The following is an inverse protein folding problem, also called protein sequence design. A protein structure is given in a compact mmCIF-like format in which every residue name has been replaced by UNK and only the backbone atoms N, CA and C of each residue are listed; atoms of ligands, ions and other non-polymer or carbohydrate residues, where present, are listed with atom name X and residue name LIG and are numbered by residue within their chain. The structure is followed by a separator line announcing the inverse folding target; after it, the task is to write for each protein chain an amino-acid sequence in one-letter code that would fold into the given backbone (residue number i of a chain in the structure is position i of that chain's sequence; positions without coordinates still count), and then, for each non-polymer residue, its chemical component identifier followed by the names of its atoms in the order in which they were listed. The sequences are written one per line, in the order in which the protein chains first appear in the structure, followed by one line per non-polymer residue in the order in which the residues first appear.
data_IF_093128090434
#
_entry.id   IF_093128090434
#
_cell.length_a   1.000
_cell.length_b   1.000
_cell.length_c   1.000
_cell.angle_alpha   90.00
_cell.angle_beta   90.00
_cell.angle_gamma   90.00
#
_symmetry.space_group_name_H-M   'P 1'
#
loop_
_entity.id
_entity.type
_entity.pdbx_description
1 polymer ?
#
# COMPACT_ATOMS: atom_id res chain seq x y z
N UNK A 1 -16.56 11.10 29.52
CA UNK A 1 -15.84 10.93 28.29
C UNK A 1 -14.57 9.68 28.63
N UNK A 2 -14.80 8.75 27.89
CA UNK A 2 -14.25 7.45 27.82
C UNK A 2 -13.10 7.67 27.13
N UNK A 3 -11.66 7.49 27.55
CA UNK A 3 -10.62 7.17 27.27
C UNK A 3 -10.80 5.97 26.49
N UNK A 4 -11.17 5.60 25.27
CA UNK A 4 -10.96 4.50 24.46
C UNK A 4 -9.26 4.76 24.00
N UNK A 5 -8.71 3.72 24.19
CA UNK A 5 -7.29 3.45 23.71
C UNK A 5 -7.24 3.29 22.70
N UNK A 6 -5.75 3.74 21.68
CA UNK A 6 -6.30 4.35 19.90
C UNK A 6 -6.43 3.14 19.60
N UNK A 7 -7.29 2.84 18.72
CA UNK A 7 -7.67 1.43 18.16
C UNK A 7 -5.97 0.93 16.91
N UNK A 8 -5.45 0.41 17.17
CA UNK A 8 -4.86 -0.72 16.53
C UNK A 8 -5.07 -0.72 15.19
N UNK A 9 -4.04 -0.82 13.90
CA UNK A 9 -4.64 -0.97 12.45
C UNK A 9 -5.57 -1.99 11.96
N UNK A 10 -4.70 -3.38 12.77
CA UNK A 10 -5.39 -4.71 12.75
C UNK A 10 -6.78 -4.62 13.59
N UNK A 11 -7.43 -3.96 14.41
CA UNK A 11 -8.91 -3.94 15.17
C UNK A 11 -9.75 -2.82 14.21
N UNK A 12 -8.70 -2.34 13.21
CA UNK A 12 -9.07 -0.97 12.33
C UNK A 12 -9.81 -1.94 11.12
N UNK A 13 -9.31 -3.06 10.78
CA UNK A 13 -9.44 -3.70 9.68
C UNK A 13 -10.17 -4.89 10.11
N UNK A 14 -10.55 -5.21 11.08
CA UNK A 14 -11.79 -6.28 12.05
C UNK A 14 -12.60 -5.83 11.59
N UNK A 15 -12.92 -4.34 12.69
CA UNK A 15 -14.06 -3.38 12.57
C UNK A 15 -14.64 -3.25 11.09
N UNK A 16 -14.04 -3.06 10.00
CA UNK A 16 -14.29 -2.69 8.84
C UNK A 16 -15.28 -3.68 8.32
N UNK A 17 -14.03 -4.91 8.77
CA UNK A 17 -14.48 -6.01 7.55
C UNK A 17 -16.08 -7.01 8.41
N UNK A 18 -16.26 -6.82 9.99
CA UNK A 18 -17.18 -7.19 10.68
C UNK A 18 -19.02 -6.13 10.58
N UNK A 19 -18.13 -5.05 9.97
CA UNK A 19 -19.51 -4.26 9.36
C UNK A 19 -19.93 -4.79 7.86
N UNK A 20 -19.04 -4.91 7.17
CA UNK A 20 -19.18 -5.44 6.10
C UNK A 20 -20.11 -7.24 6.22
N UNK A 21 -19.81 -7.42 6.97
CA UNK A 21 -20.16 -9.42 7.29
C UNK A 21 -21.60 -9.04 8.15
N UNK A 22 -21.71 -7.93 8.83
CA UNK A 22 -22.90 -8.00 9.33
C UNK A 22 -24.14 -7.32 8.37
N UNK A 23 -23.92 -6.89 7.14
CA UNK A 23 -24.57 -6.68 5.85
C UNK A 23 -25.15 -8.16 4.87
N UNK A 24 -24.71 -8.94 5.34
CA UNK A 24 -24.43 -10.59 4.93
C UNK A 24 -25.12 -11.83 5.77
N UNK A 25 -26.39 -11.89 4.85
CA UNK A 25 -27.19 -13.31 6.11
C UNK A 25 -25.70 -14.53 6.10
N UNK A 26 -24.68 -14.50 6.49
CA UNK A 26 -23.42 -15.68 6.81
C UNK A 26 -24.01 -17.00 7.78
N UNK A 27 -23.70 -18.03 7.40
CA UNK A 27 -23.89 -19.34 8.29
C UNK A 27 -23.26 -18.90 9.35
N UNK A 28 -23.36 -19.82 10.80
CA UNK A 28 -22.35 -19.31 12.07
C UNK A 28 -21.36 -19.45 12.02
N UNK A 29 -20.74 -18.93 12.24
CA UNK A 29 -19.08 -19.13 12.67
C UNK A 29 -18.19 -18.57 11.05
N UNK A 30 -19.25 -18.65 10.14
CA UNK A 30 -18.23 -17.95 8.70
C UNK A 30 -17.54 -16.94 8.65
N UNK A 31 -18.29 -15.93 9.52
CA UNK A 31 -17.28 -14.32 9.63
C UNK A 31 -16.04 -14.66 10.59
N UNK A 32 -16.25 -15.34 11.45
CA UNK A 32 -15.01 -15.66 12.32
C UNK A 32 -14.49 -16.26 11.46
N UNK A 33 -14.68 -17.59 10.63
CA UNK A 33 -13.36 -18.07 9.98
C UNK A 33 -12.98 -17.38 8.67
N UNK A 34 -13.56 -16.22 8.22
CA UNK A 34 -12.86 -15.60 7.28
C UNK A 34 -12.38 -14.68 7.86
N UNK A 35 -12.26 -14.03 8.33
CA UNK A 35 -11.29 -12.81 9.46
C UNK A 35 -10.20 -13.33 9.70
N UNK A 36 -9.80 -14.63 10.73
CA UNK A 36 -9.16 -14.96 11.05
C UNK A 36 -8.07 -15.75 10.24
N UNK A 37 -6.43 -15.07 10.82
CA UNK A 37 -5.69 -15.35 10.35
C UNK A 37 -4.84 -16.81 10.18
N UNK A 38 -4.62 -17.43 9.42
CA UNK A 38 -4.68 -19.03 9.56
C UNK A 38 -3.41 -19.28 9.79
N UNK A 39 -1.87 -18.98 9.49
CA UNK A 39 -0.82 -18.75 9.74
C UNK A 39 -0.12 -17.42 10.19
N UNK A 40 0.96 -17.55 10.87
CA UNK A 40 1.67 -16.23 11.25
C UNK A 40 3.03 -16.73 11.90
N UNK A 41 4.32 -16.88 11.28
CA UNK A 41 5.31 -17.43 11.62
C UNK A 41 6.05 -16.16 12.08
N UNK A 42 6.83 -16.59 13.06
CA UNK A 42 7.85 -15.04 13.67
C UNK A 42 9.18 -15.81 13.25
N UNK A 43 10.13 -15.42 12.57
CA UNK A 43 11.44 -16.08 12.53
C UNK A 43 12.76 -15.17 13.22
N UNK A 44 13.52 -15.61 13.86
CA UNK A 44 14.96 -14.62 14.33
C UNK A 44 16.18 -15.66 13.87
N UNK A 45 17.19 -14.56 12.82
CA UNK A 45 17.88 -15.22 12.29
C UNK A 45 19.32 -14.00 12.36
N UNK A 46 20.44 -15.04 12.55
CA UNK A 46 22.05 -14.40 12.52
C UNK A 46 22.13 -14.30 10.93
N UNK A 47 23.02 -13.03 10.59
CA UNK A 47 23.32 -12.60 9.16
C UNK A 47 24.86 -12.00 10.06
N UNK A 48 26.22 -13.08 9.08
CA UNK A 48 27.97 -11.97 8.91
C UNK A 48 27.48 -10.49 8.66
N UNK A 49 27.99 -9.54 8.98
CA UNK A 49 27.70 -8.09 8.58
C UNK A 49 28.71 -7.52 9.30
N UNK A 50 29.32 -6.77 8.62
CA UNK A 50 30.76 -5.56 9.25
C UNK A 50 31.68 -6.35 9.90
N UNK A 51 31.55 -7.74 9.78
CA UNK A 51 32.94 -7.99 11.21
C UNK A 51 32.60 -9.05 12.08
N UNK A 52 30.67 -9.23 12.43
CA UNK A 52 29.84 -9.41 13.48
C UNK A 52 28.99 -10.17 13.22
N UNK A 53 28.01 -10.76 13.95
CA UNK A 53 26.81 -11.27 13.97
C UNK A 53 26.01 -10.59 14.25
N UNK A 54 24.81 -10.00 13.77
CA UNK A 54 23.61 -9.17 14.11
C UNK A 54 22.40 -10.33 13.54
N UNK A 55 21.23 -9.74 14.74
CA UNK A 55 19.79 -11.24 14.73
C UNK A 55 19.10 -10.52 13.97
N UNK A 56 18.12 -10.64 13.22
CA UNK A 56 16.72 -9.96 12.66
C UNK A 56 16.06 -10.77 13.24
N UNK A 57 15.09 -9.79 13.18
CA UNK A 57 13.41 -10.27 13.31
C UNK A 57 12.54 -10.19 11.89
N UNK A 58 11.94 -11.00 11.87
CA UNK A 58 11.21 -11.38 10.11
C UNK A 58 9.46 -11.82 10.68
N UNK A 59 8.67 -11.51 9.84
CA UNK A 59 7.38 -12.41 10.01
C UNK A 59 6.96 -12.89 8.43
N UNK A 60 6.50 -13.68 8.47
CA UNK A 60 5.28 -13.97 7.70
C UNK A 60 4.33 -14.31 7.84
N UNK A 61 2.97 -13.64 7.88
CA UNK A 61 1.87 -14.37 7.88
C UNK A 61 0.29 -15.15 6.97
N UNK A 62 0.32 -15.63 6.32
CA UNK A 62 -0.66 -16.48 5.81
C UNK A 62 -2.57 -16.19 5.98
N UNK A 63 -2.90 -15.08 5.49
CA UNK A 63 -4.39 -15.00 6.01
C UNK A 63 -5.44 -16.02 5.38
N UNK A 64 -5.24 -16.22 4.24
CA UNK A 64 -6.25 -17.33 4.07
C UNK A 64 -5.13 -18.37 3.17
N UNK A 65 -5.65 -19.45 3.01
CA UNK A 65 -5.15 -20.71 2.03
C UNK A 65 -6.43 -21.34 1.78
N UNK A 66 -7.72 -20.93 1.04
CA UNK A 66 -8.71 -21.13 0.58
C UNK A 66 -8.54 -21.27 -0.91
N UNK A 67 -7.57 -20.53 -1.68
CA UNK A 67 -6.80 -20.66 -2.97
C UNK A 67 -5.45 -20.50 -2.74
N UNK A 68 -4.34 -21.61 -3.53
CA UNK A 68 -2.93 -21.39 -3.50
C UNK A 68 -2.96 -20.63 -5.21
N UNK A 69 -1.56 -19.83 -4.94
CA UNK A 69 -0.69 -19.98 -3.99
C UNK A 69 -0.96 -18.66 -3.23
N UNK A 70 -0.48 -17.77 -2.15
CA UNK A 70 -0.68 -16.90 -1.02
C UNK A 70 0.07 -15.73 -1.55
N UNK A 71 -0.54 -14.87 -2.07
CA UNK A 71 0.21 -13.84 -2.43
C UNK A 71 0.22 -12.24 -1.23
N UNK A 72 1.46 -11.49 -1.77
CA UNK A 72 1.23 -10.60 -0.73
C UNK A 72 2.84 -9.76 -0.35
N UNK A 73 3.36 -8.77 -0.70
CA UNK A 73 4.37 -8.13 -0.42
C UNK A 73 5.32 -8.62 1.16
N UNK A 74 6.54 -8.49 0.63
CA UNK A 74 7.50 -8.02 1.66
C UNK A 74 8.21 -6.62 2.25
N UNK A 75 7.71 -6.15 3.48
CA UNK A 75 8.03 -5.13 4.29
C UNK A 75 9.58 -4.75 4.86
N UNK A 76 10.03 -3.74 4.23
CA UNK A 76 11.29 -3.61 5.00
C UNK A 76 11.30 -2.52 6.48
N UNK A 77 10.67 -2.46 7.42
CA UNK A 77 10.31 -1.33 7.86
C UNK A 77 11.13 -1.34 9.68
N UNK A 78 11.58 -0.43 10.25
CA UNK A 78 12.18 -0.67 11.27
C UNK A 78 10.73 -0.14 12.98
N UNK A 79 9.50 0.40 12.05
CA UNK A 79 8.33 -0.42 13.19
C UNK A 79 7.49 -1.15 12.78
N UNK A 80 8.18 -2.45 12.10
CA UNK A 80 7.20 -3.39 11.71
C UNK A 80 6.99 -4.84 12.91
N UNK A 81 6.06 -4.92 12.95
CA UNK A 81 5.60 -6.04 14.13
C UNK A 81 4.35 -7.24 13.40
N UNK A 82 4.05 -8.24 14.29
CA UNK A 82 2.75 -9.04 13.78
C UNK A 82 1.72 -8.51 13.41
N UNK A 83 1.06 -7.84 14.30
CA UNK A 83 -0.08 -7.22 14.12
C UNK A 83 -0.06 -6.68 12.77
N UNK A 84 0.88 -5.52 12.25
CA UNK A 84 0.90 -4.57 11.43
C UNK A 84 0.48 -6.07 9.64
N UNK A 85 1.90 -6.94 9.83
CA UNK A 85 1.71 -8.44 8.93
C UNK A 85 0.50 -8.71 9.24
N UNK A 86 0.02 -9.04 10.41
CA UNK A 86 -1.48 -9.91 10.35
C UNK A 86 -2.78 -9.03 9.43
N UNK A 87 -2.75 -7.70 9.83
CA UNK A 87 -3.89 -6.60 9.20
C UNK A 87 -3.73 -6.52 7.59
N UNK A 88 -1.77 -6.49 7.20
CA UNK A 88 -2.06 -6.46 6.10
C UNK A 88 -2.12 -7.76 4.96
N UNK A 89 -1.97 -8.69 5.71
CA UNK A 89 -2.21 -10.03 4.94
C UNK A 89 -4.08 -10.79 4.98
N UNK A 90 -4.68 -9.96 5.73
CA UNK A 90 -6.12 -9.95 5.52
C UNK A 90 -6.38 -9.04 4.08
N UNK A 91 -6.13 -7.82 4.32
CA UNK A 91 -5.96 -7.05 3.78
C UNK A 91 -5.73 -7.44 2.11
N UNK A 92 -4.95 -8.64 1.92
CA UNK A 92 -4.04 -8.94 0.64
C UNK A 92 -5.52 -10.11 0.18
N UNK A 93 -6.13 -10.68 1.05
CA UNK A 93 -7.21 -11.66 0.56
C UNK A 93 -8.25 -11.20 -0.03
N UNK A 94 -8.85 -10.04 1.23
CA UNK A 94 -10.08 -8.67 0.78
C UNK A 94 -9.90 -8.24 -0.99
N UNK A 95 -8.29 -7.60 -0.87
CA UNK A 95 -7.88 -6.90 -2.32
C UNK A 95 -8.15 -8.36 -3.65
N UNK A 96 -7.44 -9.29 -3.35
CA UNK A 96 -7.43 -10.34 -4.21
C UNK A 96 -9.36 -11.03 -4.77
N UNK A 97 -9.97 -10.86 -3.44
CA UNK A 97 -11.37 -11.40 -3.98
C UNK A 97 -12.26 -10.59 -4.49
N UNK A 98 -12.20 -9.23 -4.20
CA UNK A 98 -12.61 -8.08 -4.67
C UNK A 98 -12.49 -7.82 -6.50
N UNK A 99 -11.41 -8.30 -6.55
CA UNK A 99 -10.85 -8.20 -7.97
C UNK A 99 -11.09 -9.67 -8.84
N UNK A 100 -11.18 -10.49 -8.04
CA UNK A 100 -12.02 -11.98 -8.87
C UNK A 100 -10.35 -12.74 -9.03
N UNK A 101 -8.80 -12.31 -8.64
CA UNK A 101 -7.66 -13.01 -9.07
C UNK A 101 -7.83 -14.36 -8.22
N UNK A 102 -7.41 -15.17 -8.49
CA UNK A 102 -6.97 -16.62 -7.87
C UNK A 102 -5.84 -16.50 -7.11
N UNK A 103 -5.09 -16.02 -6.17
CA UNK A 103 -4.67 -15.95 -4.59
C UNK A 103 -5.74 -15.95 -3.63
N UNK A 104 -4.86 -16.33 -2.33
CA UNK A 104 -5.36 -16.38 -1.06
C UNK A 104 -3.94 -14.80 -0.38
N UNK A 105 -4.69 -14.54 0.56
CA UNK A 105 -3.39 -13.29 0.66
C UNK A 105 -2.73 -14.07 1.71
N UNK A 106 -0.79 -13.07 1.74
CA UNK A 106 -0.03 -13.30 2.72
C UNK A 106 0.75 -12.15 2.69
N UNK A 107 1.04 -11.73 4.15
CA UNK A 107 1.84 -10.44 4.22
C UNK A 107 3.36 -10.93 4.62
N UNK A 108 4.56 -10.39 3.94
CA UNK A 108 5.70 -10.72 5.04
C UNK A 108 6.19 -9.00 5.42
N UNK A 109 7.11 -9.18 6.58
CA UNK A 109 7.83 -8.04 7.54
C UNK A 109 9.31 -8.50 7.65
N UNK A 110 10.46 -7.64 7.58
CA UNK A 110 11.31 -7.91 8.15
C UNK A 110 11.53 -6.30 9.28
N UNK A 111 11.78 -6.30 10.43
CA UNK A 111 12.31 -5.18 11.29
C UNK A 111 13.76 -5.13 11.10
N UNK A 112 13.90 -4.16 9.84
CA UNK A 112 14.88 -2.86 9.98
C UNK A 112 14.89 -1.62 9.39
N UNK A 113 15.87 -0.85 9.20
CA UNK A 113 15.93 -0.11 8.36
C UNK A 113 16.79 -0.19 7.30
N UNK A 114 15.95 -0.31 6.17
CA UNK A 114 17.29 -0.53 4.94
C UNK A 114 18.51 0.54 4.70
N UNK A 115 17.91 1.81 4.85
CA UNK A 115 18.80 3.48 4.82
C UNK A 115 19.80 2.96 5.69
N UNK A 116 20.19 1.92 6.91
CA UNK A 116 21.60 1.57 7.39
C UNK A 116 22.21 0.79 7.40
N UNK A 117 22.10 0.00 6.27
CA UNK A 117 23.06 -1.31 5.22
C UNK A 117 23.12 -0.64 4.17
N UNK A 118 24.21 -1.02 3.83
CA UNK A 118 25.17 -1.24 2.49
C UNK A 118 24.62 -2.12 1.20
N UNK A 119 24.55 -1.70 0.41
CA UNK A 119 23.88 -2.88 -1.06
C UNK A 119 23.80 -3.95 -0.61
N UNK A 120 25.12 -4.89 -0.44
CA UNK A 120 26.09 -5.74 0.10
C UNK A 120 25.29 -6.67 1.72
N UNK A 121 25.66 -5.96 2.01
CA UNK A 121 24.88 -6.10 3.78
C UNK A 121 23.11 -6.31 3.54
N UNK A 122 22.11 -5.26 2.54
CA UNK A 122 20.98 -5.95 2.40
C UNK A 122 20.50 -7.19 1.70
N UNK A 123 21.60 -7.40 0.51
CA UNK A 123 21.73 -8.84 -0.50
C UNK A 123 21.61 -9.83 0.54
N UNK A 124 22.70 -9.80 1.48
CA UNK A 124 23.13 -10.72 2.94
C UNK A 124 21.79 -11.13 3.33
N UNK A 125 21.22 -10.33 3.64
CA UNK A 125 20.19 -10.14 5.00
C UNK A 125 18.67 -10.81 4.36
N UNK A 126 18.33 -10.69 2.64
CA UNK A 126 17.60 -11.04 2.14
C UNK A 126 17.48 -12.29 1.25
N UNK A 127 18.60 -12.51 1.35
CA UNK A 127 19.05 -13.82 0.85
C UNK A 127 18.82 -14.82 2.33
N UNK A 128 19.17 -14.26 3.21
CA UNK A 128 19.46 -15.25 4.13
C UNK A 128 17.99 -15.28 4.93
N UNK A 129 16.81 -14.31 4.88
CA UNK A 129 15.44 -13.98 4.75
C UNK A 129 14.62 -15.49 3.96
N UNK A 130 15.19 -15.14 2.46
CA UNK A 130 14.46 -16.33 2.05
C UNK A 130 14.75 -17.87 2.04
N UNK A 131 16.07 -17.74 2.44
CA UNK A 131 16.18 -19.28 3.04
C UNK A 131 15.05 -19.73 4.37
N UNK A 132 14.99 -18.56 5.17
CA UNK A 132 14.41 -18.77 6.47
C UNK A 132 12.89 -19.10 6.14
N UNK A 133 12.26 -18.41 4.92
CA UNK A 133 11.08 -18.28 4.51
C UNK A 133 11.02 -19.96 3.76
N UNK A 134 11.83 -20.20 2.68
CA UNK A 134 11.54 -21.89 1.85
C UNK A 134 12.00 -22.46 2.86
N UNK A 135 12.76 -22.76 3.91
CA UNK A 135 12.89 -23.79 4.53
C UNK A 135 11.29 -23.93 5.57
N UNK A 136 10.40 -23.32 5.66
CA UNK A 136 9.24 -23.21 6.33
C UNK A 136 8.01 -23.68 5.44
N UNK A 137 8.28 -23.28 4.03
CA UNK A 137 7.50 -23.58 3.33
C UNK A 137 6.79 -22.03 3.24
N UNK A 138 7.04 -21.16 3.32
CA UNK A 138 6.89 -20.25 3.35
C UNK A 138 6.95 -19.08 1.72
N UNK A 139 7.57 -19.55 1.08
CA UNK A 139 8.28 -19.13 0.08
C UNK A 139 8.02 -20.35 -1.26
N UNK A 140 7.52 -19.69 -2.65
CA UNK A 140 7.73 -21.00 -3.86
C UNK A 140 6.16 -20.07 -4.86
N UNK A 141 6.24 -20.78 -5.53
CA UNK A 141 5.14 -20.60 -6.91
C UNK A 141 4.29 -20.93 -6.32
N UNK A 142 3.94 -21.92 -6.17
CA UNK A 142 2.98 -23.04 -5.62
C UNK A 142 1.83 -22.84 -4.28
N UNK A 143 3.08 -22.15 -3.51
CA UNK A 143 2.48 -21.92 -1.92
C UNK A 143 2.30 -20.59 -1.23
N UNK A 144 3.22 -19.95 -1.90
CA UNK A 144 3.67 -18.67 -0.98
C UNK A 144 4.12 -17.65 -2.01
N UNK A 145 3.76 -16.41 -2.80
CA UNK A 145 4.12 -15.37 -3.37
C UNK A 145 4.72 -14.38 -2.97
N UNK A 146 5.93 -13.67 -2.72
CA UNK A 146 6.21 -12.17 -2.53
C UNK A 146 6.05 -11.35 -3.29
N UNK A 147 5.98 -9.75 -2.77
CA UNK A 147 6.33 -9.00 -3.67
C UNK A 147 6.81 -7.89 -3.04
N UNK A 148 7.40 -6.74 -4.00
CA UNK A 148 7.96 -5.53 -3.48
C UNK A 148 6.87 -4.98 -2.17
N UNK A 149 7.16 -4.44 -1.32
CA UNK A 149 6.50 -3.15 -0.45
C UNK A 149 7.53 -2.24 0.14
N UNK A 150 6.46 -1.51 1.28
CA UNK A 150 7.34 -0.45 1.75
C UNK A 150 9.03 -0.83 2.11
N UNK A 151 10.38 0.01 1.66
CA UNK A 151 11.46 -0.66 1.73
C UNK A 151 12.09 -1.67 1.41
N UNK A 152 11.15 -2.46 0.49
CA UNK A 152 11.53 -2.89 -0.92
C UNK A 152 11.42 -2.93 -1.97
N UNK A 153 11.67 -3.57 -3.12
CA UNK A 153 11.98 -3.24 -4.77
C UNK A 153 12.35 -4.85 -5.53
N UNK A 154 12.15 -4.04 -7.02
CA UNK A 154 12.94 -5.18 -7.57
C UNK A 154 14.50 -5.96 -7.45
N UNK A 155 15.36 -5.25 -6.88
CA UNK A 155 16.80 -5.83 -6.71
C UNK A 155 16.19 -6.45 -5.33
N UNK A 156 15.71 -6.49 -4.38
CA UNK A 156 15.19 -7.48 -3.26
C UNK A 156 14.56 -8.93 -3.88
N UNK A 157 13.80 -8.20 -4.60
CA UNK A 157 12.81 -9.58 -5.31
C UNK A 157 13.89 -10.55 -6.28
N UNK A 158 14.91 -10.37 -6.66
CA UNK A 158 15.83 -10.86 -7.40
C UNK A 158 16.57 -11.42 -6.70
N UNK A 159 16.98 -10.67 -5.34
CA UNK A 159 17.77 -11.79 -4.41
C UNK A 159 17.08 -13.12 -4.79
N UNK A 160 15.64 -12.52 -3.81
CA UNK A 160 14.98 -13.87 -3.22
C UNK A 160 14.72 -14.53 -4.34
N UNK A 161 14.46 -14.64 -5.52
CA UNK A 161 14.33 -15.36 -6.83
C UNK A 161 15.45 -15.87 -7.08
N UNK A 162 16.79 -15.55 -7.24
CA UNK A 162 17.93 -15.73 -7.33
C UNK A 162 18.55 -17.25 -6.07
N UNK A 163 17.85 -16.50 -4.64
CA UNK A 163 18.66 -17.59 -3.65
C UNK A 163 17.07 -18.42 -3.67
N UNK A 164 16.02 -18.68 -4.29
CA UNK A 164 14.99 -19.76 -4.39
C UNK A 164 15.69 -20.99 -5.31
N UNK A 165 15.97 -20.08 -6.80
CA UNK A 165 16.54 -21.10 -7.88
C UNK A 165 17.73 -22.10 -6.98
N UNK A 166 19.01 -21.23 -6.62
CA UNK A 166 20.01 -22.05 -5.77
C UNK A 166 19.64 -23.26 -4.87
N UNK A 167 17.90 -22.71 -4.69
CA UNK A 167 17.94 -23.71 -3.28
C UNK A 167 17.19 -25.03 -3.82
N UNK A 168 16.16 -25.09 -5.47
CA UNK A 168 15.66 -25.57 -5.81
C UNK A 168 15.90 -25.67 -7.61
N UNK A 169 16.87 -26.69 -7.65
CA UNK A 169 17.71 -26.39 -8.98
C UNK A 169 16.80 -26.69 -10.25
N UNK A 170 16.08 -28.09 -9.87
CA UNK A 170 15.40 -28.67 -10.56
C UNK A 170 13.49 -28.31 -10.37
N UNK A 171 13.25 -27.04 -10.31
CA UNK A 171 11.66 -26.67 -10.11
C UNK A 171 12.13 -25.41 -11.36
N UNK A 172 11.06 -26.10 -12.47
CA UNK A 172 10.88 -25.15 -14.02
C UNK A 172 10.33 -23.61 -13.60
N UNK A 173 9.67 -23.61 -12.49
CA UNK A 173 8.51 -22.72 -12.10
C UNK A 173 9.02 -21.67 -11.39
N UNK A 174 10.41 -22.20 -10.50
CA UNK A 174 11.51 -21.05 -10.04
C UNK A 174 10.81 -19.67 -9.70
N UNK A 175 11.16 -19.36 -11.45
CA UNK A 175 10.94 -17.98 -11.72
C UNK A 175 9.66 -17.58 -11.61
N UNK A 176 8.60 -18.48 -11.14
CA UNK A 176 7.24 -17.90 -10.58
C UNK A 176 7.29 -17.42 -8.90
N UNK A 177 8.31 -17.54 -7.96
CA UNK A 177 8.20 -17.28 -6.58
C UNK A 177 8.43 -16.30 -5.93
N UNK A 178 8.48 -15.11 -7.11
CA UNK A 178 8.17 -14.08 -6.53
C UNK A 178 8.01 -13.05 -7.74
N UNK A 179 7.35 -11.83 -7.50
CA UNK A 179 7.08 -11.15 -8.78
C UNK A 179 7.43 -9.80 -8.09
N UNK A 180 7.32 -8.66 -9.37
CA UNK A 180 8.04 -7.59 -9.35
C UNK A 180 9.37 -7.65 -9.01
N UNK A 181 10.06 -8.48 -9.78
CA UNK A 181 11.20 -8.49 -10.69
C UNK A 181 12.08 -7.62 -11.71
N UNK A 182 12.62 -7.07 -12.25
CA UNK A 182 13.31 -6.05 -13.45
C UNK A 182 12.62 -7.43 -14.33
N UNK A 183 12.65 -6.93 -15.89
CA UNK A 183 11.91 -7.51 -16.54
C UNK A 183 13.00 -8.50 -17.15
N UNK A 184 14.12 -7.54 -17.23
CA UNK A 184 15.02 -8.65 -18.09
C UNK A 184 15.54 -9.97 -16.78
N UNK A 185 14.84 -9.66 -15.43
CA UNK A 185 15.17 -11.22 -14.92
C UNK A 185 13.91 -11.96 -14.67
N UNK A 186 12.62 -11.91 -15.66
CA UNK A 186 11.49 -12.44 -15.59
C UNK A 186 10.02 -11.67 -14.84
N UNK A 187 10.52 -10.58 -14.93
CA UNK A 187 9.18 -9.37 -14.79
C UNK A 187 8.73 -9.13 -15.24
N UNK A 188 7.41 -8.75 -15.49
CA UNK A 188 6.33 -8.18 -16.24
C UNK A 188 6.38 -6.73 -16.50
N UNK A 189 6.14 -5.81 -17.51
CA UNK A 189 5.65 -4.57 -17.58
C UNK A 189 4.74 -4.25 -17.24
N UNK A 190 4.74 -2.50 -17.15
CA UNK A 190 3.44 -2.09 -16.09
C UNK A 190 3.56 -2.26 -14.58
N UNK A 191 4.55 -3.04 -13.76
CA UNK A 191 4.51 -3.18 -12.55
C UNK A 191 4.29 -1.92 -11.51
N UNK A 192 5.39 -0.88 -12.20
CA UNK A 192 6.09 0.02 -11.66
C UNK A 192 4.63 0.84 -11.27
N UNK A 193 3.86 1.31 -12.21
CA UNK A 193 2.63 2.43 -12.63
C UNK A 193 1.53 1.86 -12.32
N UNK A 194 1.24 0.57 -12.03
CA UNK A 194 -0.44 -0.43 -12.26
C UNK A 194 -0.67 -0.17 -11.11
N UNK A 195 -0.14 0.06 -9.74
CA UNK A 195 -1.23 0.55 -8.60
C UNK A 195 -1.68 1.81 -8.40
N UNK A 196 -1.07 2.77 -9.25
CA UNK A 196 -1.67 4.67 -9.39
C UNK A 196 -2.35 4.42 -10.69
N UNK A 197 -2.55 2.99 -11.22
CA UNK A 197 -3.54 3.07 -13.09
C UNK A 197 -3.87 2.25 -12.55
N UNK A 198 -4.63 1.46 -11.44
CA UNK A 198 -5.67 0.88 -10.75
C UNK A 198 -6.37 2.12 -9.65
N UNK A 199 -5.68 3.02 -9.54
CA UNK A 199 -6.87 4.09 -8.56
C UNK A 199 -7.31 5.10 -9.83
N UNK A 200 -6.84 5.26 -10.99
CA UNK A 200 -7.52 5.84 -11.42
C UNK A 200 -8.27 4.85 -12.57
N UNK A 201 -8.68 3.81 -12.42
CA UNK A 201 -10.05 3.43 -12.98
C UNK A 201 -10.59 3.09 -12.06
N UNK A 202 -10.29 2.69 -10.99
CA UNK A 202 -11.56 2.59 -10.13
C UNK A 202 -12.05 4.50 -9.87
N UNK A 203 -11.75 5.53 -10.39
CA UNK A 203 -12.21 6.44 -10.20
C UNK A 203 -12.77 6.87 -11.95
N UNK A 204 -12.52 6.30 -12.76
CA UNK A 204 -13.12 6.42 -14.10
C UNK A 204 -14.43 5.60 -13.97
N UNK A 205 -14.16 3.97 -12.97
CA UNK A 205 -15.39 3.35 -12.94
C UNK A 205 -16.19 4.34 -12.09
N UNK A 206 -16.25 4.58 -10.80
CA UNK A 206 -16.93 5.70 -10.48
C UNK A 206 -17.85 6.59 -11.33
N UNK A 207 -17.35 7.02 -11.88
CA UNK A 207 -17.53 8.57 -12.65
C UNK A 207 -18.76 7.67 -14.19
N UNK A 208 -18.79 6.82 -14.26
CA UNK A 208 -19.43 5.97 -14.91
C UNK A 208 -21.12 5.47 -14.11
N UNK A 209 -21.12 5.98 -13.20
CA UNK A 209 -22.06 5.89 -12.28
C UNK A 209 -22.48 6.67 -12.03
N UNK A 210 -23.67 7.80 -12.83
CA UNK A 210 -24.82 8.89 -12.42
C UNK A 210 -24.90 8.91 -11.08
N UNK A 211 -25.68 8.02 -10.53
CA UNK A 211 -26.31 8.01 -9.26
C UNK A 211 -25.32 8.27 -7.79
N UNK A 212 -24.50 7.58 -7.88
CA UNK A 212 -23.19 7.63 -7.27
C UNK A 212 -22.50 8.90 -7.28
N UNK A 213 -22.12 9.45 -8.39
CA UNK A 213 -21.71 10.59 -8.64
C UNK A 213 -22.53 11.93 -8.05
N UNK A 214 -23.44 11.53 -8.34
CA UNK A 214 -24.70 12.74 -7.74
C UNK A 214 -24.27 12.79 -6.33
N UNK A 215 -24.49 11.78 -5.55
CA UNK A 215 -24.88 11.51 -4.60
C UNK A 215 -23.38 11.77 -3.59
N UNK A 216 -22.15 11.82 -4.84
CA UNK A 216 -20.76 12.79 -4.07
C UNK A 216 -21.15 13.86 -3.88
N UNK A 217 -22.18 14.70 -4.30
CA UNK A 217 -22.14 15.90 -5.02
C UNK A 217 -21.29 16.96 -6.03
N UNK A 218 -20.79 15.57 -7.23
CA UNK A 218 -20.07 15.64 -8.18
C UNK A 218 -20.90 15.37 -9.68
N UNK A 219 -20.67 16.12 -10.47
CA UNK A 219 -21.08 15.79 -11.84
C UNK A 219 -20.52 15.76 -13.32
N UNK A 220 -20.95 15.03 -14.30
CA UNK A 220 -19.98 14.86 -15.55
C UNK A 220 -18.62 14.17 -15.55
N UNK A 221 -17.75 14.27 -16.02
CA UNK A 221 -16.80 13.35 -15.72
C UNK A 221 -15.70 13.82 -15.13
N UNK A 222 -14.31 13.32 -14.88
CA UNK A 222 -12.95 13.47 -14.07
C UNK A 222 -12.54 14.68 -15.11
N UNK A 223 -12.80 14.90 -16.19
CA UNK A 223 -12.07 16.44 -16.75
C UNK A 223 -12.53 17.45 -16.06
N UNK A 224 -11.75 18.68 -15.81
CA UNK A 224 -11.85 19.45 -14.59
C UNK A 224 -12.09 19.39 -13.38
N UNK A 225 -11.89 17.89 -12.63
CA UNK A 225 -11.91 17.92 -11.91
C UNK A 225 -10.59 18.59 -10.61
N UNK A 226 -10.92 18.47 -9.69
CA UNK A 226 -9.70 19.42 -8.50
C UNK A 226 -9.62 18.36 -7.46
N UNK A 227 -8.12 17.94 -7.75
CA UNK A 227 -7.23 16.51 -7.10
C UNK A 227 -6.36 17.16 -5.74
N UNK A 228 -6.66 16.52 -4.68
CA UNK A 228 -5.55 16.94 -3.80
C UNK A 228 -4.88 15.64 -3.89
N UNK A 229 -3.67 14.87 -3.85
CA UNK A 229 -2.64 13.81 -3.42
C UNK A 229 -1.93 13.84 -2.51
N UNK A 230 -1.97 12.75 -1.55
CA UNK A 230 -1.35 12.75 -0.42
C UNK A 230 -0.06 11.70 -0.52
N UNK A 231 1.15 12.49 -1.21
CA UNK A 231 2.36 11.15 -0.81
C UNK A 231 2.58 10.85 -2.97
N UNK A 232 3.88 12.03 -3.38
CA UNK A 232 4.47 12.11 -4.72
C UNK A 232 5.26 10.42 -5.02
N UNK A 233 4.87 9.32 -4.14
CA UNK A 233 5.58 7.93 -4.32
C UNK A 233 4.91 7.37 -5.76
N UNK A 234 5.34 6.28 -5.47
CA UNK A 234 4.80 5.34 -6.96
C UNK A 234 3.78 5.40 -7.07
N UNK A 235 2.75 5.48 -5.88
CA UNK A 235 1.09 5.32 -6.39
C UNK A 235 0.28 6.47 -6.76
N UNK A 236 0.97 7.30 -5.63
CA UNK A 236 0.57 8.75 -5.92
C UNK A 236 1.02 9.48 -7.12
N UNK A 237 2.20 9.23 -7.68
CA UNK A 237 2.86 10.46 -8.86
C UNK A 237 2.03 9.20 -9.86
N UNK A 238 1.54 8.12 -10.18
CA UNK A 238 1.43 7.39 -10.75
C UNK A 238 -0.34 7.79 -11.34
N UNK A 239 -0.90 7.85 -10.13
CA UNK A 239 -2.45 8.04 -10.39
C UNK A 239 -2.71 9.69 -10.69
N UNK A 240 -1.58 10.20 -9.85
CA UNK A 240 -2.28 12.02 -9.78
C UNK A 240 -1.30 12.06 -11.83
N UNK A 241 -0.49 11.54 -12.24
CA UNK A 241 -0.32 11.71 -13.53
C UNK A 241 -1.00 11.54 -14.34
N UNK A 242 -1.63 10.03 -14.41
CA UNK A 242 -2.41 9.28 -15.46
C UNK A 242 -4.13 10.50 -15.64
N UNK A 243 -4.26 10.62 -14.50
CA UNK A 243 -5.46 11.80 -13.93
C UNK A 243 -5.20 12.93 -14.59
N UNK A 244 -4.20 13.36 -14.50
CA UNK A 244 -3.92 14.74 -15.39
C UNK A 244 -3.84 14.70 -16.59
N UNK A 245 -2.63 13.69 -17.24
CA UNK A 245 -2.66 13.62 -18.82
C UNK A 245 -3.96 13.00 -19.74
N UNK A 246 -4.59 11.94 -19.30
CA UNK A 246 -5.57 11.40 -19.68
C UNK A 246 -7.03 11.58 -19.69
N UNK A 247 -7.49 11.73 -18.45
CA UNK A 247 -8.64 12.66 -17.33
C UNK A 247 -9.12 13.77 -17.68
N UNK A 248 -7.62 14.95 -18.21
CA UNK A 248 -8.22 16.06 -18.15
C UNK A 248 -8.33 16.71 -16.43
N UNK A 249 -8.09 16.26 -15.90
CA UNK A 249 -8.07 16.02 -13.68
C UNK A 249 -6.94 17.08 -13.74
N UNK A 250 -7.33 18.02 -12.84
CA UNK A 250 -6.73 19.42 -12.62
C UNK A 250 -5.76 18.67 -10.68
N UNK A 251 -4.78 18.93 -10.97
CA UNK A 251 -3.81 18.70 -9.50
C UNK A 251 -4.02 19.66 -8.61
N UNK A 252 -4.61 20.08 -7.93
CA UNK A 252 -4.47 21.64 -6.99
C UNK A 252 -3.68 21.10 -6.03
N UNK A 253 -3.05 20.32 -5.40
CA UNK A 253 -2.26 19.87 -3.80
C UNK A 253 -1.61 18.84 -3.94
N UNK A 254 0.08 18.63 -3.49
CA UNK A 254 0.50 17.49 -3.35
C UNK A 254 1.37 17.61 -1.99
N UNK A 255 0.54 16.73 -1.23
CA UNK A 255 1.39 16.70 0.22
C UNK A 255 2.39 15.77 0.27
N UNK A 256 3.41 16.65 0.67
CA UNK A 256 4.51 15.24 1.14
C UNK A 256 5.41 15.64 2.65
N UNK A 257 6.57 15.00 2.86
CA UNK A 257 6.85 14.99 4.41
C UNK A 257 7.55 16.00 5.05
N UNK A 258 7.73 17.11 3.72
CA UNK A 258 8.60 18.30 4.19
C UNK A 258 7.17 19.41 4.01
N UNK A 259 6.15 19.17 3.55
CA UNK A 259 4.73 19.66 3.29
C UNK A 259 4.02 19.62 2.51
N UNK A 260 3.29 20.59 2.05
CA UNK A 260 2.70 20.52 0.98
C UNK A 260 2.77 21.65 0.21
N UNK A 261 2.27 21.92 -0.83
CA UNK A 261 2.08 22.88 -2.38
C UNK A 261 1.10 22.74 -2.69
N UNK A 262 0.37 23.76 -3.10
CA UNK A 262 -0.93 24.36 -3.48
C UNK A 262 -1.04 25.27 -4.48
N UNK A 263 -1.52 24.72 -5.71
CA UNK A 263 -2.08 26.00 -6.72
C UNK A 263 -3.60 25.70 -7.30
N UNK A 264 -4.57 26.04 -7.22
CA UNK A 264 -5.14 26.37 -7.71
C UNK A 264 -5.72 26.33 -8.98
N UNK A 265 -4.72 26.88 -10.03
CA UNK A 265 -5.23 26.77 -11.41
C UNK A 265 -4.29 25.40 -11.99
N UNK A 266 -3.82 24.53 -10.95
CA UNK A 266 -2.72 23.52 -11.22
C UNK A 266 -1.53 23.11 -11.00
N UNK A 267 -0.88 22.25 -11.02
CA UNK A 267 0.46 22.04 -10.83
C UNK A 267 0.56 20.70 -11.70
N UNK A 268 1.85 20.79 -12.48
CA UNK A 268 2.21 19.96 -13.24
C UNK A 268 2.97 18.85 -12.50
N UNK A 269 2.24 17.42 -12.68
CA UNK A 269 2.70 16.50 -11.68
C UNK A 269 4.12 15.82 -12.10
N UNK A 270 4.07 15.91 -13.65
CA UNK A 270 5.85 15.54 -14.30
C UNK A 270 6.85 16.39 -13.93
N UNK A 271 6.66 18.00 -13.27
CA UNK A 271 7.36 18.74 -13.50
C UNK A 271 7.51 19.03 -11.72
N UNK A 272 6.59 18.67 -10.78
CA UNK A 272 6.80 18.38 -9.37
C UNK A 272 7.36 17.17 -8.92
N UNK A 273 7.51 16.24 -9.57
CA UNK A 273 8.09 14.98 -9.04
C UNK A 273 9.60 15.43 -9.57
N UNK A 274 10.14 15.91 -10.86
CA UNK A 274 11.53 15.95 -11.45
C UNK A 274 11.81 17.19 -10.15
N UNK A 275 10.80 18.17 -10.24
CA UNK A 275 12.10 19.23 -9.16
C UNK A 275 12.10 18.50 -7.49
N UNK A 276 10.96 17.71 -7.18
CA UNK A 276 11.56 16.74 -5.67
C UNK A 276 11.94 15.48 -6.05
N UNK A 277 12.88 15.74 -7.00
CA UNK A 277 13.92 14.24 -7.12
C UNK A 277 15.51 14.84 -7.00
N UNK A 278 15.23 16.52 -7.71
CA UNK A 278 16.75 17.34 -8.02
C UNK A 278 16.79 17.96 -6.66
N UNK A 279 15.57 18.13 -5.54
CA UNK A 279 15.92 19.39 -4.76
C UNK A 279 15.97 18.67 -3.12
N UNK A 280 15.10 17.42 -2.81
CA UNK A 280 14.77 16.25 -2.11
C UNK A 280 13.67 16.65 -1.39
N UNK A 281 13.02 17.35 -2.03
CA UNK A 281 11.89 18.00 -1.43
C UNK A 281 10.79 19.08 -1.82
N UNK A 282 9.37 19.48 -1.91
CA UNK A 282 8.69 20.22 -2.61
C UNK A 282 8.63 21.40 -2.60
N UNK A 283 9.06 22.03 -1.04
CA UNK A 283 9.11 23.24 -0.73
C UNK A 283 10.05 24.02 -1.18
N UNK A 284 9.73 25.62 -2.10
CA UNK A 284 10.14 26.13 -3.27
C UNK A 284 10.12 25.85 -4.69
N UNK A 285 9.10 25.04 -4.58
CA UNK A 285 8.31 24.66 -5.78
C UNK A 285 7.43 25.62 -6.83
N UNK A 286 7.92 26.43 -8.24
CA UNK A 286 7.43 27.43 -8.59
C UNK A 286 5.99 27.53 -8.89
N UNK A 287 5.83 28.91 -8.61
CA UNK A 287 4.23 29.08 -9.24
C UNK A 287 2.98 28.49 -7.99
N UNK A 288 3.82 27.87 -6.89
CA UNK A 288 2.93 27.42 -5.64
C UNK A 288 2.67 28.07 -4.55
N UNK A 289 2.01 27.76 -3.90
CA UNK A 289 1.94 28.09 -2.32
C UNK A 289 2.44 26.47 -1.29
N UNK A 290 3.25 27.29 -0.83
CA UNK A 290 3.84 26.28 0.02
C UNK A 290 3.20 26.28 1.54
N UNK A 291 2.61 24.83 2.36
CA UNK A 291 2.30 25.06 3.03
C UNK A 291 2.88 24.27 4.63
N UNK A 292 3.66 24.66 4.94
CA UNK A 292 4.49 23.95 5.90
C UNK A 292 3.98 22.55 6.47
N UNK A 293 2.74 22.58 7.24
CA UNK A 293 2.10 22.09 8.27
C UNK A 293 1.04 21.69 6.78
N UNK A 294 1.59 19.95 6.05
CA UNK A 294 0.91 19.22 4.80
C UNK A 294 -0.13 18.84 5.15
N UNK A 295 -0.34 18.35 6.78
CA UNK A 295 -1.87 17.77 6.54
C UNK A 295 -2.98 18.55 6.76
N UNK A 296 -2.45 20.28 6.98
CA UNK A 296 -4.04 20.91 7.00
C UNK A 296 -4.69 20.81 5.24
N UNK A 297 -3.69 20.40 4.21
CA UNK A 297 -3.95 20.37 2.92
C UNK A 297 -4.84 19.61 2.65
N UNK A 298 -5.18 17.97 3.66
CA UNK A 298 -5.92 16.77 3.88
C UNK A 298 -7.51 17.62 3.93
N UNK A 299 -7.46 18.43 4.26
CA UNK A 299 -8.98 19.54 4.88
C UNK A 299 -9.30 20.03 3.53
N UNK A 300 -8.29 20.83 2.96
CA UNK A 300 -9.07 21.74 1.80
C UNK A 300 -9.85 21.23 0.69
N UNK A 301 -10.49 22.22 0.48
CA UNK A 301 -11.59 22.30 -0.48
C UNK A 301 -10.71 21.82 -1.50
N UNK A 302 -11.77 20.40 -2.07
CA UNK A 302 -11.19 19.44 -3.87
C UNK A 302 -12.43 18.82 -3.94
N UNK A 303 -12.44 18.65 -4.82
CA UNK A 303 -13.18 17.30 -5.97
C UNK A 303 -12.95 16.01 -5.46
N UNK A 304 -11.79 15.93 -5.22
CA UNK A 304 -11.24 14.21 -4.76
C UNK A 304 -10.09 14.41 -3.58
N UNK A 305 -10.04 13.70 -2.90
CA UNK A 305 -8.95 13.49 -2.35
C UNK A 305 -8.42 12.04 -1.93
N UNK A 306 -7.11 12.26 -2.43
CA UNK A 306 -6.03 10.63 -2.92
C UNK A 306 -5.09 10.57 -1.66
N UNK A 307 -5.15 10.08 -0.92
CA UNK A 307 -4.42 9.67 0.45
C UNK A 307 -3.40 8.59 -0.29
N UNK A 308 -2.03 8.58 -0.56
CA UNK A 308 -1.73 7.58 -1.66
C UNK A 308 -0.51 7.65 -0.81
N UNK A 309 -0.07 7.28 0.70
CA UNK A 309 1.20 7.44 1.45
C UNK A 309 0.64 6.53 2.49
N UNK A 310 0.35 7.07 3.54
CA UNK A 310 0.24 6.25 5.04
C UNK A 310 -1.26 6.22 5.55
N UNK A 311 -1.07 4.80 6.46
CA UNK A 311 -2.11 4.36 6.67
C UNK A 311 -2.57 5.85 7.77
N UNK A 312 -4.06 5.83 8.04
CA UNK A 312 -4.21 6.50 9.52
C UNK A 312 -4.14 7.78 9.42
N UNK A 313 -4.47 8.73 8.22
CA UNK A 313 -4.06 10.07 7.95
C UNK A 313 -5.33 10.62 7.87
N UNK A 314 -6.48 10.03 7.55
CA UNK A 314 -7.74 10.54 8.13
C UNK A 314 -7.73 10.14 9.42
N UNK A 315 -8.31 10.66 10.47
CA UNK A 315 -8.84 10.10 11.68
C UNK A 315 -10.03 10.88 12.13
N UNK A 316 -10.57 10.41 13.42
CA UNK A 316 -11.98 10.71 14.38
C UNK A 316 -11.49 12.34 14.20
N UNK A 317 -10.29 13.09 14.25
CA UNK A 317 -9.74 14.25 14.74
C UNK A 317 -9.97 15.18 13.57
N UNK A 318 -9.53 14.38 12.47
CA UNK A 318 -9.89 15.69 11.11
C UNK A 318 -10.87 15.59 9.92
N UNK A 319 -11.48 13.98 10.39
CA UNK A 319 -12.63 13.52 9.52
C UNK A 319 -13.85 14.72 9.50
N UNK A 320 -14.33 15.41 10.17
CA UNK A 320 -14.87 16.11 10.39
C UNK A 320 -14.68 17.82 9.41
N UNK A 321 -13.25 17.81 9.38
CA UNK A 321 -12.85 19.37 8.66
C UNK A 321 -12.88 19.08 7.08
N UNK A 322 -12.72 17.84 6.86
CA UNK A 322 -12.26 16.98 5.36
C UNK A 322 -13.61 17.78 4.78
N UNK A 323 -13.14 18.58 3.41
CA UNK A 323 -13.86 19.33 2.39
C UNK A 323 -14.00 18.69 1.37
N UNK A 324 -12.96 17.45 0.90
CA UNK A 324 -13.38 16.77 -0.23
C UNK A 324 -14.58 15.76 -0.46
N UNK A 325 -15.02 16.38 -1.77
CA UNK A 325 -16.96 15.78 -2.14
C UNK A 325 -16.43 14.07 -2.58
N UNK A 326 -15.24 13.20 -2.50
CA UNK A 326 -15.17 12.07 -2.68
C UNK A 326 -13.36 11.87 -2.49
N UNK A 327 -13.43 10.59 -1.67
CA UNK A 327 -11.79 10.33 -0.91
C UNK A 327 -11.98 9.26 -1.61
N UNK A 328 -10.28 9.01 -2.15
CA UNK A 328 -10.38 7.60 -2.67
C UNK A 328 -9.17 6.93 -2.42
N UNK A 329 -9.43 6.28 -1.72
CA UNK A 329 -7.88 5.46 -0.95
C UNK A 329 -7.09 4.52 -1.81
N UNK A 330 -5.95 5.35 -1.77
CA UNK A 330 -4.75 4.41 -2.59
C UNK A 330 -3.64 4.54 -1.36
N UNK A 331 -4.10 4.35 -0.57
CA UNK A 331 -2.88 3.30 0.29
C UNK A 331 -3.83 2.65 1.13
N UNK A 332 -2.57 1.66 2.18
CA UNK A 332 -3.58 0.59 3.18
C UNK A 332 -4.22 1.41 3.97
N UNK A 333 -5.47 1.39 4.46
CA UNK A 333 -6.58 1.88 5.51
C UNK A 333 -6.10 3.38 5.77
N UNK A 334 -5.38 4.00 4.83
CA UNK A 334 -5.38 5.89 5.16
C UNK A 334 -7.01 6.24 6.06
N UNK A 335 -7.93 5.95 6.06
CA UNK A 335 -9.09 6.55 7.09
C UNK A 335 -9.01 4.89 7.75
N UNK A 336 -9.63 5.89 9.03
CA UNK A 336 -9.83 5.03 10.36
C UNK A 336 -10.98 4.42 10.72
N UNK A 337 -11.55 3.57 10.79
CA UNK A 337 -12.77 3.30 11.46
C UNK A 337 -14.02 4.46 11.82
N UNK A 338 -13.29 5.18 12.90
CA UNK A 338 -14.20 6.41 13.19
C UNK A 338 -14.33 7.68 11.92
N UNK A 339 -13.01 7.73 11.28
CA UNK A 339 -13.30 8.68 10.51
C UNK A 339 -14.09 8.21 9.20
N UNK A 340 -14.17 7.02 8.82
CA UNK A 340 -15.15 6.57 7.64
C UNK A 340 -16.54 6.73 8.44
N UNK A 341 -16.93 6.49 9.79
CA UNK A 341 -18.59 6.68 9.79
C UNK A 341 -18.42 8.16 10.32
N UNK A 342 -17.50 8.98 10.82
CA UNK A 342 -17.96 10.65 10.27
C UNK A 342 -18.28 11.31 8.90
N UNK A 343 -17.15 10.77 8.08
CA UNK A 343 -17.30 10.68 6.60
C UNK A 343 -18.58 10.32 5.91
N UNK A 344 -19.06 8.77 6.00
CA UNK A 344 -20.25 8.98 5.62
C UNK A 344 -21.89 9.68 6.38
N UNK A 345 -21.72 9.73 6.97
CA UNK A 345 -22.52 11.05 7.85
C UNK A 345 -22.77 12.48 7.09
N UNK A 346 -21.78 12.46 6.00
CA UNK A 346 -22.07 13.70 5.96
C UNK A 346 -21.98 13.75 4.49
#
# INVERSE_FOLDING_TARGET
MSTENPTTFLQSVDRCFNRAASALELPKGLAQQIRTCNAICEMKFGVEIQGGYKIFTGWRATHSEHVLPAKGGIRYAPFADQQEVEALAALMTYKCSIVSVPYAGSKGALKINPKNYSIEELEHITRRFAQELDKRGLLGPGINVPAPDMGTGQRMMSWIADEYQKLHPSDINAQGCVTGKPVYFGGVEGRMEATGRGVQFGLQEFFRHPDDVTSANLEGTLDGKKIIVQGLGNVGYHAAKFLQEEDGAIIIGILERDGAIINEKGLDVEEVSKFKLEQGKVEGFPDSQFVKNGSDVLEHPCDILIPAAMEGVITHENAARVQAKLLAEAANGPVTYQADQILNEK
#
